data_IF_968508926915
#
_entry.id   IF_968508926915
#
_cell.length_a   1.000
_cell.length_b   1.000
_cell.length_c   1.000
_cell.angle_alpha   90.00
_cell.angle_beta   90.00
_cell.angle_gamma   90.00
#
_symmetry.space_group_name_H-M   'P 1'
#
loop_
_entity.id
_entity.type
_entity.pdbx_description
1 polymer ?
#
# COMPACT_ATOMS: atom_id res chain seq x y z
N UNK A 1 -24.48 -4.74 6.83
CA UNK A 1 -25.26 -4.43 8.49
C UNK A 1 -25.55 -3.14 8.63
N UNK A 2 -26.44 -3.12 9.69
CA UNK A 2 -26.91 -1.23 10.18
C UNK A 2 -25.93 -0.47 10.48
N UNK A 3 -25.63 0.70 10.37
CA UNK A 3 -24.33 0.99 10.58
C UNK A 3 -24.33 2.52 11.42
N UNK A 4 -24.28 2.41 12.62
CA UNK A 4 -24.64 4.14 13.56
C UNK A 4 -23.92 4.84 13.68
N UNK A 5 -24.33 5.73 13.39
CA UNK A 5 -23.71 7.37 13.77
C UNK A 5 -23.42 7.62 15.60
N UNK A 6 -22.34 7.95 16.24
CA UNK A 6 -22.25 7.56 17.36
C UNK A 6 -22.74 9.08 18.28
N UNK A 7 -22.29 9.78 17.09
CA UNK A 7 -22.50 11.74 17.72
C UNK A 7 -24.11 11.41 17.76
N UNK A 8 -24.84 11.02 16.77
CA UNK A 8 -26.48 11.58 16.49
C UNK A 8 -27.22 10.11 16.70
N UNK A 9 -27.03 8.80 16.96
CA UNK A 9 -27.67 7.80 16.67
C UNK A 9 -28.08 7.46 15.54
N UNK A 10 -28.28 7.71 14.33
CA UNK A 10 -28.46 7.73 13.25
C UNK A 10 -28.15 6.29 12.63
N UNK A 11 -28.95 5.16 12.28
CA UNK A 11 -28.87 3.91 11.05
C UNK A 11 -28.94 4.34 9.63
N UNK A 12 -27.64 3.81 8.95
CA UNK A 12 -27.70 3.33 7.61
C UNK A 12 -27.29 2.25 7.35
N UNK A 13 -27.57 1.95 5.96
CA UNK A 13 -27.48 0.74 5.47
C UNK A 13 -26.35 0.14 4.80
N UNK A 14 -25.37 1.22 4.57
CA UNK A 14 -23.89 1.11 3.89
C UNK A 14 -22.97 1.92 4.89
N UNK A 15 -21.89 2.11 4.13
CA UNK A 15 -20.74 2.59 5.26
C UNK A 15 -20.74 3.73 4.54
N UNK A 16 -20.45 4.32 2.92
CA UNK A 16 -20.66 4.95 1.89
C UNK A 16 -21.40 6.19 2.82
N UNK A 17 -23.03 5.60 2.72
CA UNK A 17 -23.76 6.94 3.57
C UNK A 17 -23.15 6.98 4.98
N UNK A 18 -23.03 6.56 5.85
CA UNK A 18 -22.00 6.59 6.99
C UNK A 18 -21.03 7.58 7.26
N UNK A 19 -20.09 7.39 5.92
CA UNK A 19 -18.94 8.44 5.77
C UNK A 19 -19.49 10.24 5.44
N UNK A 20 -20.50 9.82 4.36
CA UNK A 20 -21.20 11.02 3.87
C UNK A 20 -21.90 11.59 4.85
N UNK A 21 -22.26 11.37 6.25
CA UNK A 21 -23.38 11.74 7.13
C UNK A 21 -22.56 12.94 8.17
N UNK A 22 -22.92 14.14 6.96
CA UNK A 22 -22.61 15.58 7.98
C UNK A 22 -23.04 15.81 9.97
N UNK A 23 -23.00 14.84 10.59
CA UNK A 23 -23.57 15.15 11.83
C UNK A 23 -23.59 16.03 12.40
N UNK A 24 -24.81 17.16 12.58
CA UNK A 24 -24.98 18.72 12.75
C UNK A 24 -24.47 18.38 14.60
N UNK A 25 -23.54 19.42 14.58
CA UNK A 25 -22.89 19.51 15.89
C UNK A 25 -23.76 20.13 17.01
N UNK A 26 -23.26 19.53 18.35
CA UNK A 26 -23.79 20.05 19.52
C UNK A 26 -22.99 21.14 19.02
N UNK A 27 -23.83 22.79 19.08
CA UNK A 27 -23.04 24.12 19.32
C UNK A 27 -22.56 24.11 21.23
N UNK A 28 -21.31 24.36 20.61
CA UNK A 28 -20.99 24.71 21.90
C UNK A 28 -20.74 25.71 22.94
N UNK A 29 -21.32 25.34 24.10
CA UNK A 29 -21.45 26.41 24.66
C UNK A 29 -20.50 27.51 24.92
N UNK A 30 -20.81 28.65 24.41
CA UNK A 30 -20.12 29.86 24.83
C UNK A 30 -18.88 29.97 25.48
N UNK A 31 -17.55 29.88 25.89
CA UNK A 31 -16.86 30.92 27.34
C UNK A 31 -15.65 31.53 26.85
N UNK A 32 -15.84 32.86 27.22
CA UNK A 32 -15.32 34.06 26.71
C UNK A 32 -13.66 33.65 27.61
N UNK A 33 -12.79 34.47 27.07
CA UNK A 33 -11.89 35.28 27.54
C UNK A 33 -10.72 34.54 28.54
N UNK A 34 -9.69 34.94 28.03
CA UNK A 34 -8.09 35.74 27.91
C UNK A 34 -7.69 35.52 29.56
N UNK A 35 -5.82 35.16 28.93
CA UNK A 35 -4.83 36.02 29.09
C UNK A 35 -3.20 35.09 28.65
N UNK A 36 -3.16 36.03 28.55
CA UNK A 36 -1.57 36.05 27.85
C UNK A 36 -0.35 35.55 28.66
N UNK A 37 0.95 35.13 28.92
CA UNK A 37 2.13 35.35 29.67
C UNK A 37 3.33 35.16 28.35
N UNK A 38 3.97 35.83 27.81
CA UNK A 38 5.50 35.51 27.45
C UNK A 38 6.33 35.26 28.16
N UNK A 39 7.05 34.14 28.24
CA UNK A 39 8.39 34.08 28.43
C UNK A 39 9.75 32.84 27.72
N UNK A 40 10.47 34.16 27.40
CA UNK A 40 11.56 34.31 26.53
C UNK A 40 12.49 32.42 26.68
N UNK A 41 13.13 32.31 25.59
CA UNK A 41 14.23 31.46 25.32
C UNK A 41 15.25 31.58 25.66
N UNK A 42 15.90 29.92 25.79
CA UNK A 42 17.02 29.63 26.26
C UNK A 42 17.33 28.42 26.71
N UNK A 43 17.00 27.20 26.57
CA UNK A 43 18.02 26.15 26.87
C UNK A 43 17.94 24.80 26.19
N UNK A 44 18.76 24.62 24.40
CA UNK A 44 18.66 24.17 23.69
C UNK A 44 19.60 23.08 23.78
N UNK A 45 18.86 22.04 24.50
CA UNK A 45 19.72 20.16 23.80
C UNK A 45 19.84 19.01 24.77
N UNK A 46 19.33 17.93 24.98
CA UNK A 46 19.72 16.83 25.06
C UNK A 46 19.26 16.56 26.40
N UNK A 47 17.62 16.47 26.22
CA UNK A 47 16.55 15.24 26.93
C UNK A 47 15.46 15.35 26.05
N UNK A 48 15.41 13.93 25.67
CA UNK A 48 14.00 13.39 25.64
C UNK A 48 13.19 14.01 24.17
N UNK A 49 13.95 12.69 23.49
CA UNK A 49 12.54 11.90 22.77
C UNK A 49 11.56 11.25 23.34
N UNK A 50 11.23 11.67 24.19
CA UNK A 50 9.92 10.69 24.98
C UNK A 50 9.02 11.27 23.08
N UNK A 51 8.76 9.99 22.90
CA UNK A 51 7.28 10.04 21.86
C UNK A 51 5.45 10.76 22.89
N UNK A 52 5.37 12.02 22.26
CA UNK A 52 4.14 12.51 22.95
C UNK A 52 3.65 11.15 22.08
N UNK A 53 2.95 10.29 23.05
CA UNK A 53 1.88 9.07 22.50
C UNK A 53 0.47 9.96 22.25
N UNK A 54 0.34 10.01 21.05
CA UNK A 54 -1.05 10.60 20.66
C UNK A 54 -2.03 9.91 21.32
N UNK A 55 -2.57 9.68 21.89
CA UNK A 55 -4.48 8.91 22.67
C UNK A 55 -5.03 9.61 22.32
N UNK A 56 -6.21 8.95 21.41
CA UNK A 56 -7.40 9.10 20.85
C UNK A 56 -8.25 8.45 21.95
N UNK A 57 -8.51 8.34 22.95
CA UNK A 57 -9.36 7.94 23.78
C UNK A 57 -10.94 6.63 23.13
N UNK A 58 -11.61 7.50 22.38
CA UNK A 58 -12.46 7.29 21.98
C UNK A 58 -11.90 6.01 20.98
N UNK A 59 -10.85 5.96 19.96
CA UNK A 59 -9.89 5.67 18.96
C UNK A 59 -9.83 4.14 20.16
N UNK A 60 -9.30 4.12 20.95
CA UNK A 60 -8.64 3.41 21.83
C UNK A 60 -9.31 2.48 22.53
N UNK A 61 -11.21 3.22 23.08
CA UNK A 61 -11.91 2.41 23.13
C UNK A 61 -13.01 1.29 22.24
N UNK A 62 -12.80 2.25 21.35
CA UNK A 62 -13.66 1.16 19.67
C UNK A 62 -12.02 -0.15 19.75
N UNK A 63 -11.01 0.16 19.29
CA UNK A 63 -9.94 -0.70 19.30
C UNK A 63 -10.22 -1.99 20.88
N UNK A 64 -10.62 -1.36 21.59
CA UNK A 64 -10.45 -2.42 22.85
C UNK A 64 -12.03 -3.45 22.63
N UNK A 65 -12.89 -2.51 22.48
CA UNK A 65 -14.44 -3.43 21.99
C UNK A 65 -14.33 -4.18 20.84
N UNK A 66 -13.08 -4.08 19.97
CA UNK A 66 -12.48 -4.88 18.79
C UNK A 66 -11.91 -6.04 19.29
N UNK A 67 -11.01 -6.10 20.20
CA UNK A 67 -10.05 -7.21 20.59
C UNK A 67 -11.11 -7.90 21.75
N UNK A 68 -12.33 -7.32 22.18
CA UNK A 68 -13.33 -7.76 22.99
C UNK A 68 -14.01 -8.81 22.07
N UNK A 69 -14.37 -9.08 20.75
CA UNK A 69 -15.01 -9.24 19.89
C UNK A 69 -15.83 -8.53 18.90
N UNK A 70 -15.98 -6.95 18.97
CA UNK A 70 -17.04 -6.31 18.75
C UNK A 70 -16.79 -5.74 17.14
N UNK A 71 -17.19 -6.58 16.45
CA UNK A 71 -16.56 -6.64 14.70
C UNK A 71 -16.92 -5.14 14.26
N UNK A 72 -18.37 -4.64 14.87
CA UNK A 72 -18.97 -3.68 14.54
C UNK A 72 -18.11 -2.36 14.54
N UNK A 73 -17.54 -2.68 15.48
CA UNK A 73 -16.82 -0.68 16.13
C UNK A 73 -15.53 -0.71 14.87
N UNK A 74 -14.97 -2.13 14.28
CA UNK A 74 -14.54 -1.50 13.19
C UNK A 74 -14.56 -0.60 11.69
N UNK A 75 -15.52 -0.48 12.06
CA UNK A 75 -16.04 0.72 10.70
C UNK A 75 -16.14 2.40 11.33
N UNK A 76 -16.27 2.04 12.75
CA UNK A 76 -16.52 3.56 13.56
C UNK A 76 -14.63 3.77 13.82
N UNK A 77 -13.80 2.89 14.22
CA UNK A 77 -12.62 3.22 14.17
C UNK A 77 -11.94 3.48 12.83
N UNK A 78 -12.14 2.97 11.95
CA UNK A 78 -12.02 3.42 10.38
C UNK A 78 -12.50 4.74 10.34
N UNK A 79 -13.25 4.99 10.62
CA UNK A 79 -14.36 6.57 10.38
C UNK A 79 -13.16 7.55 11.91
N UNK A 80 -13.14 6.83 12.48
CA UNK A 80 -12.15 8.01 13.41
C UNK A 80 -11.04 8.37 12.97
N UNK A 81 -10.39 7.35 12.55
CA UNK A 81 -8.86 7.59 12.12
C UNK A 81 -9.12 8.38 10.83
N UNK A 82 -9.78 8.12 9.68
CA UNK A 82 -10.17 8.79 8.83
C UNK A 82 -9.81 10.32 9.08
N UNK A 83 -10.99 10.56 10.08
CA UNK A 83 -11.53 12.03 10.30
C UNK A 83 -10.08 12.70 10.82
N UNK A 84 -9.35 11.99 12.15
CA UNK A 84 -8.30 12.59 13.00
C UNK A 84 -7.38 13.31 11.76
N UNK A 85 -6.85 11.72 11.05
CA UNK A 85 -5.78 12.33 10.06
C UNK A 85 -6.33 13.93 9.18
N UNK A 86 -7.52 13.66 8.29
CA UNK A 86 -7.93 14.67 7.99
C UNK A 86 -7.72 16.09 8.17
N UNK A 87 -8.16 16.20 9.66
CA UNK A 87 -8.15 17.50 10.27
C UNK A 87 -6.90 17.96 11.09
N UNK A 88 -5.91 16.96 10.92
CA UNK A 88 -4.48 17.07 11.13
C UNK A 88 -3.92 17.75 9.82
N UNK A 89 -4.41 17.01 8.63
CA UNK A 89 -3.93 17.09 7.42
C UNK A 89 -4.46 18.99 7.14
N UNK A 90 -5.92 18.84 7.30
CA UNK A 90 -6.23 20.11 6.88
C UNK A 90 -6.07 21.49 7.58
N UNK A 91 -5.38 21.16 9.12
CA UNK A 91 -4.93 22.53 9.91
C UNK A 91 -3.51 22.23 9.42
N UNK A 92 -2.90 21.77 8.41
CA UNK A 92 -1.66 21.58 8.55
C UNK A 92 -0.24 21.40 9.28
N UNK A 93 -0.80 20.39 9.89
CA UNK A 93 -0.29 19.68 11.22
C UNK A 93 0.67 18.20 11.13
N UNK A 94 1.73 18.60 10.21
CA UNK A 94 2.58 16.93 9.76
C UNK A 94 3.01 16.08 10.81
N UNK A 95 3.32 16.74 12.15
CA UNK A 95 3.37 16.54 13.41
C UNK A 95 2.51 15.20 13.92
N UNK A 96 1.57 16.10 13.90
CA UNK A 96 0.54 15.44 14.41
C UNK A 96 -0.28 14.15 13.33
N UNK A 97 -0.48 14.46 12.39
CA UNK A 97 -0.44 13.44 11.21
C UNK A 97 0.51 12.16 11.57
N UNK A 98 1.65 12.60 11.79
CA UNK A 98 2.57 11.22 11.50
C UNK A 98 2.47 10.50 12.81
N UNK A 99 2.34 11.26 14.35
CA UNK A 99 2.36 10.59 14.93
C UNK A 99 0.67 9.60 15.48
N UNK A 100 -0.46 10.52 14.83
CA UNK A 100 -1.27 9.55 15.03
C UNK A 100 -1.64 8.12 13.95
N UNK A 101 -0.39 8.23 12.63
CA UNK A 101 -0.44 7.10 12.05
C UNK A 101 0.31 5.97 12.08
N UNK A 102 1.50 6.42 13.27
CA UNK A 102 2.13 5.71 13.85
C UNK A 102 1.31 5.14 14.84
N UNK A 103 0.75 5.40 15.61
CA UNK A 103 0.42 4.98 16.81
C UNK A 103 -0.92 4.15 16.91
N UNK A 104 -1.86 3.92 15.90
CA UNK A 104 -3.16 3.40 15.21
C UNK A 104 -2.49 2.65 14.21
N UNK A 105 -2.13 2.98 12.94
CA UNK A 105 -1.68 2.10 11.76
C UNK A 105 -1.68 0.59 11.68
N UNK A 106 -0.64 0.27 12.66
CA UNK A 106 -0.39 -1.33 12.70
C UNK A 106 -1.52 -1.82 13.15
N UNK A 107 -1.73 -1.67 14.53
CA UNK A 107 -3.15 -2.75 15.06
C UNK A 107 -4.37 -2.07 14.31
N UNK A 108 -5.03 -0.99 13.83
CA UNK A 108 -6.44 -0.90 12.78
C UNK A 108 -5.50 -2.12 11.43
N UNK A 109 -4.43 -2.34 10.90
CA UNK A 109 -4.46 -2.86 9.20
C UNK A 109 -4.82 -4.68 10.39
N UNK A 110 -3.84 -5.02 11.76
CA UNK A 110 -4.00 -5.98 12.04
C UNK A 110 -5.79 -6.27 12.18
N UNK A 111 -6.70 -5.70 13.08
CA UNK A 111 -7.96 -6.07 13.51
C UNK A 111 -8.70 -5.93 12.51
N UNK A 112 -8.68 -5.50 10.60
CA UNK A 112 -9.08 -5.53 9.98
C UNK A 112 -8.71 -6.86 8.88
N UNK A 113 -7.40 -6.60 8.81
CA UNK A 113 -6.99 -8.40 7.96
C UNK A 113 -7.70 -9.55 8.91
N UNK A 114 -7.60 -9.63 10.67
CA UNK A 114 -8.38 -11.03 11.38
C UNK A 114 -10.04 -11.06 11.13
N UNK A 115 -10.58 -9.81 10.68
CA UNK A 115 -11.99 -9.70 10.48
C UNK A 115 -12.32 -10.06 9.27
N UNK A 116 -11.64 -9.48 8.15
CA UNK A 116 -11.70 -9.95 6.83
C UNK A 116 -11.52 -11.48 6.61
N UNK A 117 -10.47 -12.18 7.69
CA UNK A 117 -10.13 -13.63 7.33
C UNK A 117 -11.05 -14.31 8.43
N UNK A 118 -11.99 -14.07 9.03
CA UNK A 118 -13.50 -14.18 9.82
C UNK A 118 -14.41 -14.17 8.93
N UNK A 119 -14.39 -13.18 8.62
CA UNK A 119 -15.72 -12.82 7.62
C UNK A 119 -16.27 -12.79 6.16
N UNK A 120 -14.52 -12.74 5.54
CA UNK A 120 -14.62 -12.76 4.19
C UNK A 120 -14.58 -11.56 3.67
N UNK A 121 -14.41 -11.53 2.43
CA UNK A 121 -13.94 -10.79 1.34
C UNK A 121 -15.03 -8.97 1.26
N UNK A 122 -16.33 -10.16 1.37
CA UNK A 122 -17.68 -9.22 1.64
C UNK A 122 -17.49 -7.93 2.52
N UNK A 123 -16.56 -8.14 3.69
CA UNK A 123 -16.50 -7.50 4.71
C UNK A 123 -15.58 -6.44 4.25
N UNK A 124 -14.37 -6.90 3.97
CA UNK A 124 -13.57 -5.89 3.55
C UNK A 124 -13.88 -5.05 2.30
N UNK A 125 -14.60 -5.70 1.54
CA UNK A 125 -15.18 -4.66 0.28
C UNK A 125 -16.00 -3.99 0.88
N UNK A 126 -16.81 -3.84 1.71
CA UNK A 126 -17.17 -2.35 2.35
C UNK A 126 -16.56 -1.19 2.87
N UNK A 127 -15.23 -1.63 2.83
CA UNK A 127 -13.95 -0.23 3.23
C UNK A 127 -13.92 0.00 1.77
N UNK A 128 -13.97 -0.47 1.08
CA UNK A 128 -13.51 -0.25 -0.15
C UNK A 128 -14.32 0.52 -0.88
N UNK A 129 -15.72 0.02 -0.78
CA UNK A 129 -16.23 0.73 -1.56
C UNK A 129 -16.80 2.35 -0.42
N UNK A 130 -16.44 2.29 0.76
CA UNK A 130 -16.68 3.30 1.60
C UNK A 130 -15.44 4.76 1.13
N UNK A 131 -13.97 4.01 0.96
CA UNK A 131 -12.98 4.89 1.05
C UNK A 131 -12.34 4.48 -0.48
N UNK A 132 -12.94 4.41 -1.72
CA UNK A 132 -12.89 4.01 -2.58
C UNK A 132 -12.14 5.63 -3.54
N UNK A 133 -11.23 5.66 -3.85
CA UNK A 133 -10.51 6.49 -4.42
C UNK A 133 -11.18 7.17 -5.21
N UNK A 134 -11.51 7.17 -6.50
CA UNK A 134 -12.65 7.35 -7.07
C UNK A 134 -13.79 8.17 -6.17
N UNK A 135 -14.20 7.68 -5.50
CA UNK A 135 -15.24 8.61 -4.92
C UNK A 135 -15.05 10.04 -3.82
N UNK A 136 -13.82 10.52 -3.80
CA UNK A 136 -13.06 11.44 -3.40
C UNK A 136 -12.51 12.19 -4.28
N UNK A 137 -12.17 13.76 -3.63
CA UNK A 137 -11.10 14.63 -4.18
C UNK A 137 -9.95 14.19 -4.09
N UNK A 138 -9.79 13.65 -2.99
CA UNK A 138 -8.42 13.34 -2.62
C UNK A 138 -8.17 11.78 -2.06
N UNK A 139 -6.70 11.60 -1.75
CA UNK A 139 -7.41 9.80 -1.43
C UNK A 139 -7.56 9.92 -0.37
N UNK A 140 -8.26 9.25 0.11
CA UNK A 140 -8.57 8.51 1.18
C UNK A 140 -7.15 8.22 2.79
N UNK A 141 -7.41 8.97 3.93
CA UNK A 141 -6.42 8.80 4.58
C UNK A 141 -5.94 7.23 5.04
N UNK A 142 -7.41 6.96 5.28
CA UNK A 142 -6.87 5.48 5.07
C UNK A 142 -6.33 4.50 3.94
N UNK A 143 -6.46 5.05 3.25
CA UNK A 143 -6.01 4.55 1.83
C UNK A 143 -4.82 3.41 2.12
N UNK A 144 -3.86 3.31 2.96
CA UNK A 144 -2.52 3.15 3.49
C UNK A 144 -2.94 1.46 4.17
N UNK A 145 -4.01 1.55 4.71
CA UNK A 145 -4.45 0.82 5.71
C UNK A 145 -5.33 -0.39 4.99
N UNK A 146 -6.21 0.04 3.83
CA UNK A 146 -6.93 -0.54 2.88
C UNK A 146 -6.05 -1.63 2.01
N UNK A 147 -4.77 -0.88 1.50
CA UNK A 147 -3.52 -1.23 0.45
C UNK A 147 -3.15 -2.39 1.28
N UNK A 148 -2.79 -2.75 2.55
CA UNK A 148 -2.30 -3.05 3.19
C UNK A 148 -2.89 -4.43 3.30
N UNK A 149 -4.22 -4.07 3.81
CA UNK A 149 -5.01 -5.68 4.31
C UNK A 149 -5.46 -6.37 2.33
N UNK A 150 -5.45 -5.25 2.12
CA UNK A 150 -6.22 -5.88 0.69
C UNK A 150 -5.61 -6.42 -0.03
N UNK A 151 -3.94 -6.01 0.00
CA UNK A 151 -2.52 -6.78 -0.19
C UNK A 151 -2.60 -8.38 0.29
N UNK A 152 -3.07 -8.58 1.99
CA UNK A 152 -3.23 -9.42 2.37
C UNK A 152 -3.91 -10.44 2.04
N UNK A 153 -5.23 -9.95 1.85
CA UNK A 153 -6.07 -10.89 0.63
C UNK A 153 -5.38 -11.56 -0.50
N UNK A 154 -5.12 -10.53 -1.37
CA UNK A 154 -4.62 -10.91 -2.75
C UNK A 154 -3.05 -11.93 -2.80
N UNK A 155 -2.72 -11.75 -1.89
CA UNK A 155 -1.59 -12.78 -1.93
C UNK A 155 -1.98 -14.21 -1.23
N UNK A 156 -2.81 -14.07 -0.05
CA UNK A 156 -3.53 -15.24 0.55
C UNK A 156 -4.23 -16.28 -0.68
N UNK A 157 -5.29 -15.39 -1.57
CA UNK A 157 -6.32 -16.39 -2.16
C UNK A 157 -5.53 -16.41 -3.77
N UNK A 158 -4.49 -15.76 -4.19
CA UNK A 158 -3.46 -16.31 -5.18
C UNK A 158 -3.28 -17.51 -5.01
N UNK A 159 -2.29 -17.69 -3.77
CA UNK A 159 -1.99 -18.75 -3.29
C UNK A 159 -2.18 -19.88 -2.79
N UNK A 160 -3.77 -19.83 -2.29
CA UNK A 160 -4.36 -20.98 -1.97
C UNK A 160 -5.70 -21.44 -2.86
N UNK A 161 -5.99 -20.32 -3.67
CA UNK A 161 -7.13 -20.82 -4.87
C UNK A 161 -7.05 -20.49 -6.19
N UNK A 162 -5.54 -19.54 -6.40
CA UNK A 162 -5.86 -19.37 -7.80
C UNK A 162 -5.70 -17.70 -8.24
N UNK A 163 -5.48 -17.75 -9.50
CA UNK A 163 -5.69 -16.55 -9.78
C UNK A 163 -7.37 -15.39 -10.28
N UNK A 164 -8.07 -16.37 -10.35
CA UNK A 164 -9.46 -16.45 -10.58
C UNK A 164 -9.96 -16.47 -9.80
N UNK A 165 -9.89 -16.81 -8.53
CA UNK A 165 -10.18 -16.61 -7.43
C UNK A 165 -10.12 -14.57 -6.54
N UNK A 166 -9.45 -14.20 -6.94
CA UNK A 166 -9.06 -13.17 -6.62
C UNK A 166 -10.14 -11.82 -7.51
N UNK A 167 -11.09 -11.41 -6.53
CA UNK A 167 -12.30 -10.56 -6.65
C UNK A 167 -11.53 -9.26 -7.35
N UNK A 168 -12.12 -8.87 -8.74
CA UNK A 168 -11.88 -7.78 -9.71
C UNK A 168 -11.57 -6.68 -9.19
N UNK A 169 -12.93 -6.11 -7.97
CA UNK A 169 -13.05 -4.92 -7.44
C UNK A 169 -11.55 -4.77 -6.40
N UNK A 170 -11.06 -6.09 -5.61
CA UNK A 170 -9.74 -5.38 -5.46
C UNK A 170 -8.48 -5.18 -6.64
N UNK A 171 -8.59 -5.65 -7.66
CA UNK A 171 -7.47 -5.16 -8.63
C UNK A 171 -8.06 -4.14 -8.70
N UNK A 172 -8.96 -3.65 -8.73
CA UNK A 172 -10.09 -2.15 -9.58
C UNK A 172 -9.21 -1.29 -8.72
N UNK A 173 -9.42 -1.53 -6.94
CA UNK A 173 -9.05 -0.87 -5.87
C UNK A 173 -7.54 0.31 -6.30
N UNK A 174 -6.61 -1.08 -6.54
CA UNK A 174 -5.16 -0.83 -6.63
C UNK A 174 -4.70 0.06 -8.35
N UNK A 175 -5.55 -0.98 -9.43
CA UNK A 175 -5.64 0.29 -10.56
C UNK A 175 -6.13 1.86 -10.27
N UNK A 176 -7.39 1.91 -9.66
CA UNK A 176 -7.22 3.61 -9.34
C UNK A 176 -6.53 4.37 -8.61
N UNK A 177 -5.60 3.39 -8.03
CA UNK A 177 -4.76 4.15 -7.51
C UNK A 177 -3.87 4.65 -8.53
N UNK A 178 -3.16 3.86 -8.84
CA UNK A 178 -2.08 3.49 -9.86
C UNK A 178 -2.56 4.61 -11.34
N UNK A 179 -3.45 4.82 -11.23
CA UNK A 179 -4.01 5.78 -12.38
C UNK A 179 -3.85 7.72 -11.99
N UNK A 180 -4.66 7.60 -10.68
CA UNK A 180 -4.04 8.98 -9.84
C UNK A 180 -2.78 9.08 -9.39
N UNK A 181 -1.55 8.34 -9.23
CA UNK A 181 -0.59 8.53 -8.28
C UNK A 181 -0.03 9.69 -9.72
N UNK A 182 0.62 11.27 -9.54
CA UNK A 182 1.31 11.90 -10.09
C UNK A 182 2.82 11.81 -10.14
N UNK A 183 3.18 11.09 -9.61
CA UNK A 183 4.58 10.59 -9.24
C UNK A 183 4.99 11.90 -8.09
N UNK A 184 4.55 12.38 -7.39
CA UNK A 184 4.27 13.32 -6.42
C UNK A 184 3.51 13.37 -5.12
N UNK A 185 4.26 12.39 -4.11
CA UNK A 185 3.24 12.70 -3.01
C UNK A 185 2.88 11.25 -2.50
N UNK A 186 3.32 10.26 -0.88
CA UNK A 186 2.59 9.67 -0.22
C UNK A 186 3.77 8.24 -0.62
N UNK A 187 5.11 8.20 -0.43
CA UNK A 187 6.06 7.32 -0.07
C UNK A 187 4.78 6.09 0.48
N UNK A 188 4.21 6.38 1.50
CA UNK A 188 3.50 4.81 1.72
C UNK A 188 2.46 4.47 1.08
N UNK A 189 1.90 5.12 0.01
CA UNK A 189 0.46 4.89 -0.79
C UNK A 189 1.32 4.24 -2.09
N UNK A 190 2.48 4.54 -2.47
CA UNK A 190 3.52 4.28 -3.28
C UNK A 190 4.25 2.37 -3.06
N UNK A 191 4.89 2.15 -2.05
CA UNK A 191 4.71 1.20 -1.27
C UNK A 191 3.75 0.31 -1.11
N UNK A 192 2.58 0.66 -0.77
CA UNK A 192 1.21 -0.10 -0.55
C UNK A 192 1.09 -0.55 -2.39
N UNK A 193 1.47 -0.12 -3.08
CA UNK A 193 1.06 -0.59 -4.34
C UNK A 193 2.06 -1.86 -4.94
N UNK A 194 3.13 -2.09 -4.40
CA UNK A 194 4.01 -3.61 -4.74
C UNK A 194 3.08 -4.89 -4.81
N UNK A 195 2.56 -5.32 -4.02
CA UNK A 195 1.16 -6.19 -3.67
C UNK A 195 0.44 -6.52 -5.47
N UNK A 196 0.29 -5.43 -5.96
CA UNK A 196 -0.83 -5.44 -7.30
C UNK A 196 -0.29 -6.33 -8.36
N UNK A 197 1.02 -6.75 -8.36
CA UNK A 197 1.74 -7.92 -9.20
C UNK A 197 1.45 -8.72 -9.01
N UNK A 198 0.18 -9.39 -7.55
CA UNK A 198 0.20 -10.33 -7.38
C UNK A 198 -0.97 -10.85 -8.46
N UNK A 199 -1.94 -9.57 -8.68
CA UNK A 199 -2.73 -9.91 -9.72
C UNK A 199 -2.42 -10.28 -11.13
N UNK A 200 -1.19 -10.13 -11.86
CA UNK A 200 -1.12 -10.84 -12.55
C UNK A 200 -1.30 -12.01 -13.30
N UNK A 201 -1.62 -11.94 -14.53
CA UNK A 201 -2.52 -13.17 -15.43
C UNK A 201 -4.01 -13.20 -14.87
N UNK A 202 -4.58 -12.52 -14.13
CA UNK A 202 -6.23 -12.17 -14.03
C UNK A 202 -7.03 -12.40 -14.96
N UNK A 203 -7.91 -13.20 -15.72
CA UNK A 203 -8.61 -12.89 -16.62
C UNK A 203 -9.35 -11.92 -17.17
N UNK A 204 -10.47 -11.44 -15.85
CA UNK A 204 -11.22 -10.32 -15.94
C UNK A 204 -10.46 -8.84 -15.62
N UNK A 205 -8.92 -8.77 -15.56
CA UNK A 205 -8.83 -7.58 -14.92
C UNK A 205 -7.10 -7.35 -15.41
N UNK A 206 -6.88 -6.57 -16.35
CA UNK A 206 -5.45 -6.37 -17.06
C UNK A 206 -4.19 -6.01 -15.72
N UNK A 207 -3.93 -6.34 -15.13
CA UNK A 207 -3.05 -5.80 -14.44
C UNK A 207 -1.52 -5.78 -15.09
N UNK A 208 -1.14 -6.80 -16.05
CA UNK A 208 -0.28 -6.07 -17.05
C UNK A 208 -0.13 -4.97 -17.99
N UNK A 209 -1.55 -4.63 -18.37
CA UNK A 209 -1.35 -3.96 -19.12
C UNK A 209 -1.45 -2.51 -18.27
N UNK A 210 -2.48 -2.19 -17.39
CA UNK A 210 -1.84 -1.60 -16.03
C UNK A 210 -0.56 -0.96 -15.89
N UNK A 211 0.19 -2.19 -15.61
CA UNK A 211 1.78 -1.55 -15.16
C UNK A 211 2.84 -1.52 -16.33
N UNK A 212 2.45 -2.03 -17.98
CA UNK A 212 2.65 -1.77 -18.95
C UNK A 212 2.48 -0.03 -19.06
N UNK A 213 1.27 0.64 -19.02
CA UNK A 213 0.68 1.82 -19.49
C UNK A 213 1.21 2.85 -18.43
N UNK A 214 1.54 2.47 -17.12
CA UNK A 214 2.04 3.32 -15.98
C UNK A 214 3.59 3.48 -16.20
N UNK A 215 4.25 2.56 -16.88
CA UNK A 215 5.74 2.39 -16.80
C UNK A 215 6.54 3.72 -17.22
N UNK A 216 5.66 4.18 -18.18
CA UNK A 216 6.20 5.74 -18.93
C UNK A 216 5.89 6.72 -17.89
N UNK A 217 5.72 6.98 -16.63
CA UNK A 217 5.45 7.45 -15.56
C UNK A 217 6.13 7.42 -14.59
N UNK A 218 6.88 6.33 -14.00
CA UNK A 218 7.65 5.68 -12.68
C UNK A 218 7.80 4.20 -13.10
N UNK A 219 9.03 4.11 -13.79
CA UNK A 219 10.36 2.81 -13.49
C UNK A 219 10.15 2.52 -11.97
N UNK A 220 10.71 3.08 -11.44
CA UNK A 220 10.66 2.67 -9.64
C UNK A 220 9.29 1.83 -8.96
N UNK A 221 8.55 2.25 -9.00
CA UNK A 221 7.24 1.69 -9.44
C UNK A 221 6.84 0.77 -9.53
N UNK A 222 6.89 0.60 -11.40
CA UNK A 222 6.72 0.01 -11.70
C UNK A 222 7.47 -1.61 -11.61
N UNK A 223 9.03 -1.18 -11.31
CA UNK A 223 9.75 -2.08 -10.73
C UNK A 223 9.20 -3.15 -9.75
N UNK A 224 9.31 -2.40 -8.96
CA UNK A 224 8.53 -2.54 -7.62
C UNK A 224 7.18 -3.67 -7.72
N UNK A 225 6.26 -3.45 -8.42
CA UNK A 225 5.27 -4.12 -8.86
C UNK A 225 5.76 -5.73 -9.51
N UNK A 226 6.36 -5.31 -10.42
CA UNK A 226 7.26 -6.32 -11.20
C UNK A 226 7.89 -7.51 -10.46
N UNK A 227 8.78 -6.94 -9.14
CA UNK A 227 8.86 -7.88 -8.54
C UNK A 227 8.05 -8.92 -7.36
N UNK A 228 7.18 -8.00 -7.07
CA UNK A 228 5.86 -9.10 -6.72
C UNK A 228 5.25 -9.63 -7.72
N UNK A 229 5.31 -9.31 -9.16
CA UNK A 229 4.77 -10.35 -10.00
C UNK A 229 5.25 -11.61 -10.58
N UNK A 230 7.04 -11.53 -10.11
CA UNK A 230 7.65 -12.40 -10.40
C UNK A 230 7.46 -13.58 -9.21
N UNK A 231 7.28 -13.05 -7.63
CA UNK A 231 6.67 -13.58 -6.99
C UNK A 231 5.16 -14.52 -7.35
N UNK A 232 4.13 -14.30 -7.85
CA UNK A 232 3.02 -14.26 -8.44
C UNK A 232 3.35 -15.47 -9.49
N UNK A 233 3.41 -14.69 -10.42
CA UNK A 233 3.96 -15.78 -11.76
C UNK A 233 5.24 -15.34 -12.78
N UNK A 234 6.08 -15.99 -12.78
CA UNK A 234 7.61 -15.49 -13.07
C UNK A 234 7.02 -15.85 -14.73
N UNK A 235 6.85 -16.13 -15.25
CA UNK A 235 6.09 -16.56 -16.61
C UNK A 235 5.68 -15.44 -17.44
N UNK A 236 4.34 -14.94 -17.05
CA UNK A 236 3.80 -13.58 -17.11
C UNK A 236 4.41 -12.37 -16.87
N UNK A 237 5.16 -12.28 -15.54
CA UNK A 237 6.05 -11.24 -15.13
C UNK A 237 7.55 -10.93 -16.14
N UNK A 238 8.35 -12.25 -16.81
CA UNK A 238 8.82 -11.71 -17.70
C UNK A 238 8.23 -11.30 -19.31
N UNK A 239 7.57 -11.99 -19.17
CA UNK A 239 6.36 -11.47 -20.86
C UNK A 239 6.51 -9.92 -20.45
N UNK A 240 6.04 -9.56 -19.34
CA UNK A 240 5.41 -8.04 -19.71
C UNK A 240 6.94 -7.26 -19.30
N UNK A 241 8.05 -7.98 -18.51
CA UNK A 241 9.00 -7.25 -18.31
C UNK A 241 9.65 -6.99 -19.99
N UNK A 242 9.90 -8.28 -20.89
CA UNK A 242 9.99 -8.07 -22.22
C UNK A 242 9.44 -7.34 -23.18
N UNK A 243 7.89 -6.63 -22.69
CA UNK A 243 7.18 -6.02 -23.04
C UNK A 243 7.70 -4.64 -22.81
N UNK A 244 7.80 -4.42 -22.09
CA UNK A 244 8.39 -2.85 -21.40
C UNK A 244 9.84 -2.31 -21.59
N UNK A 245 10.69 -3.04 -21.89
CA UNK A 245 11.81 -3.02 -22.42
C UNK A 245 12.28 -3.24 -23.74
N UNK A 246 10.94 -3.76 -24.95
CA UNK A 246 11.17 -3.16 -26.12
C UNK A 246 10.09 -1.91 -26.73
N UNK A 247 9.43 -1.45 -25.79
CA UNK A 247 8.57 -0.71 -25.93
C UNK A 247 9.57 0.87 -26.30
N UNK A 248 9.94 1.15 -27.23
CA UNK A 248 10.64 2.63 -27.50
C UNK A 248 9.75 3.64 -26.42
N UNK A 249 8.47 3.85 -26.47
CA UNK A 249 8.19 5.04 -25.39
C UNK A 249 8.38 4.84 -24.35
N UNK A 250 8.95 3.84 -23.54
CA UNK A 250 9.26 4.31 -22.55
C UNK A 250 10.75 4.46 -21.86
N UNK A 251 11.74 4.40 -22.94
CA UNK A 251 12.97 3.80 -22.69
C UNK A 251 13.59 5.78 -22.63
N UNK A 252 14.10 5.29 -20.94
CA UNK A 252 14.56 6.56 -20.45
C UNK A 252 15.85 6.04 -19.59
N UNK A 253 16.79 7.64 -19.36
CA UNK A 253 18.04 7.50 -18.94
C UNK A 253 17.73 7.71 -16.80
N UNK A 254 17.89 7.03 -16.19
CA UNK A 254 17.87 7.56 -14.70
C UNK A 254 18.89 7.89 -13.84
N UNK A 255 18.91 8.66 -13.35
CA UNK A 255 20.07 8.73 -12.15
C UNK A 255 19.79 7.91 -10.94
N UNK A 256 20.89 7.18 -10.96
CA UNK A 256 21.56 5.68 -9.73
C UNK A 256 22.86 6.48 -8.89
N UNK A 257 22.88 6.53 -7.88
CA UNK A 257 23.78 6.72 -7.28
C UNK A 257 25.31 6.14 -7.71
N UNK A 258 25.53 4.89 -8.50
CA UNK A 258 26.54 4.63 -9.30
C UNK A 258 26.57 4.58 -10.25
N UNK A 259 25.84 6.18 -11.07
CA UNK A 259 26.10 6.55 -12.74
C UNK A 259 24.63 6.75 -12.89
N UNK A 260 24.81 6.81 -14.01
CA UNK A 260 22.90 6.86 -15.20
C UNK A 260 23.09 5.43 -15.64
N UNK A 261 22.01 5.14 -15.66
CA UNK A 261 21.61 3.78 -15.94
C UNK A 261 20.07 4.07 -16.86
N UNK A 262 20.18 2.68 -17.44
CA UNK A 262 18.89 2.21 -18.53
C UNK A 262 17.83 1.75 -17.61
N UNK A 263 16.64 2.60 -17.99
CA UNK A 263 15.25 1.66 -17.67
C UNK A 263 15.73 0.27 -17.68
N UNK A 264 16.04 -0.49 -18.52
CA UNK A 264 15.88 -1.93 -18.60
C UNK A 264 17.05 -2.41 -17.63
N UNK A 265 18.30 -1.17 -17.33
CA UNK A 265 19.14 -1.87 -16.38
C UNK A 265 18.67 -1.85 -15.28
N UNK A 266 17.62 -1.13 -14.74
CA UNK A 266 16.85 -0.94 -13.64
C UNK A 266 15.73 -1.57 -13.38
N UNK A 267 14.63 -1.82 -14.17
CA UNK A 267 14.26 -2.88 -14.28
C UNK A 267 14.57 -4.81 -14.00
N UNK A 268 15.73 -4.60 -14.35
CA UNK A 268 16.47 -6.33 -14.16
C UNK A 268 16.58 -6.38 -12.86
N UNK A 269 16.57 -5.72 -12.07
CA UNK A 269 16.54 -5.24 -10.63
C UNK A 269 15.22 -6.65 -9.54
N UNK A 270 13.96 -6.19 -10.54
CA UNK A 270 12.96 -7.01 -10.43
C UNK A 270 13.29 -8.60 -10.26
N UNK A 271 13.35 -9.26 -11.38
CA UNK A 271 13.69 -10.43 -11.50
C UNK A 271 15.40 -11.03 -10.80
N UNK A 272 16.42 -10.20 -10.37
CA UNK A 272 16.98 -10.13 -9.31
C UNK A 272 16.87 -10.38 -7.55
N UNK A 273 16.00 -9.55 -7.43
CA UNK A 273 15.66 -9.15 -6.19
C UNK A 273 14.71 -10.73 -5.44
N UNK A 274 14.18 -11.19 -6.21
CA UNK A 274 13.42 -12.30 -5.99
C UNK A 274 14.50 -13.89 -5.75
N UNK A 275 15.59 -13.66 -6.34
CA UNK A 275 16.64 -14.74 -6.27
C UNK A 275 17.77 -14.31 -5.28
N UNK A 276 17.57 -12.67 -4.82
CA UNK A 276 18.54 -12.68 -4.02
C UNK A 276 18.12 -13.30 -1.94
N UNK A 277 18.66 -12.92 -1.05
CA UNK A 277 18.94 -13.18 0.15
C UNK A 277 18.07 -12.15 0.86
N UNK A 278 17.10 -11.97 0.12
CA UNK A 278 16.00 -10.90 0.68
C UNK A 278 15.04 -10.87 0.09
N UNK A 279 14.18 -10.77 1.22
CA UNK A 279 12.14 -11.27 1.19
C UNK A 279 12.02 -10.09 1.45
N UNK A 280 10.74 -9.59 0.20
CA UNK A 280 9.79 -8.58 0.03
C UNK A 280 9.46 -8.61 1.49
N UNK A 281 9.63 -6.98 2.36
CA UNK A 281 8.73 -6.30 3.68
C UNK A 281 7.54 -5.80 3.55
N UNK A 282 7.07 -6.04 2.33
CA UNK A 282 5.47 -5.61 1.81
C UNK A 282 4.93 -6.71 1.44
N UNK A 283 3.13 -6.73 2.43
CA UNK A 283 2.54 -5.78 3.18
C UNK A 283 3.39 -5.74 4.80
N UNK A 284 3.50 -4.37 4.80
CA UNK A 284 4.33 -4.00 6.09
C UNK A 284 3.18 -4.70 7.17
N UNK A 285 4.16 -5.18 8.28
CA UNK A 285 3.81 -5.74 9.25
C UNK A 285 3.07 -7.14 9.41
N UNK A 286 3.77 -8.18 8.21
CA UNK A 286 3.57 -9.32 7.95
C UNK A 286 4.70 -10.31 7.11
N UNK A 287 5.21 -10.93 8.32
CA UNK A 287 6.04 -11.60 7.44
C UNK A 287 5.44 -13.01 6.84
N UNK A 288 4.99 -12.77 5.44
CA UNK A 288 3.88 -13.64 4.54
C UNK A 288 5.12 -15.08 4.70
N UNK A 289 6.49 -14.69 4.05
CA UNK A 289 6.70 -16.19 3.74
C UNK A 289 6.62 -17.06 4.48
N UNK A 290 7.22 -16.82 5.50
CA UNK A 290 7.11 -17.47 7.21
C UNK A 290 5.81 -17.97 7.17
N UNK A 291 4.45 -17.72 7.42
CA UNK A 291 3.34 -17.73 7.42
C UNK A 291 2.62 -18.62 6.26
N UNK A 292 2.88 -18.09 5.20
CA UNK A 292 2.14 -19.42 4.27
C UNK A 292 3.29 -20.56 3.80
N UNK A 293 4.49 -20.62 4.18
CA UNK A 293 6.01 -21.49 4.17
C UNK A 293 5.87 -21.52 2.39
N UNK A 294 6.62 -19.97 1.91
CA UNK A 294 6.49 -20.22 0.20
C UNK A 294 7.85 -19.82 0.15
N UNK A 295 8.27 -20.17 -0.49
CA UNK A 295 9.89 -20.32 -1.12
C UNK A 295 10.10 -20.23 -2.33
N UNK A 296 10.97 -19.48 -2.84
CA UNK A 296 10.44 -19.16 -4.41
C UNK A 296 11.61 -19.89 -5.10
N UNK A 297 11.50 -20.26 -6.25
CA UNK A 297 12.24 -20.69 -7.48
C UNK A 297 12.71 -20.60 -8.37
N UNK A 298 13.39 -20.01 -9.05
CA UNK A 298 13.48 -19.53 -10.61
C UNK A 298 13.49 -20.59 -11.39
N UNK A 299 12.41 -20.54 -12.27
CA UNK A 299 12.39 -21.62 -13.54
C UNK A 299 12.94 -21.38 -14.64
N UNK A 300 14.28 -22.38 -15.10
CA UNK A 300 15.06 -22.31 -15.69
C UNK A 300 14.49 -21.50 -17.27
N UNK A 301 13.37 -21.86 -17.65
CA UNK A 301 13.16 -20.81 -18.93
C UNK A 301 12.86 -19.49 -18.65
N UNK A 302 12.48 -18.94 -17.31
CA UNK A 302 12.97 -17.64 -17.08
C UNK A 302 13.82 -17.02 -16.67
N UNK A 303 15.06 -17.93 -16.19
CA UNK A 303 16.50 -17.58 -16.44
C UNK A 303 16.71 -17.59 -17.55
N UNK A 304 16.32 -18.51 -18.44
CA UNK A 304 17.05 -18.16 -20.05
C UNK A 304 16.58 -16.98 -20.61
N UNK A 305 15.29 -16.23 -20.43
CA UNK A 305 15.08 -15.04 -20.92
C UNK A 305 15.28 -14.08 -20.36
N UNK A 306 15.98 -13.85 -18.96
CA UNK A 306 16.57 -13.18 -18.24
C UNK A 306 17.58 -12.95 -18.77
N UNK A 307 18.57 -14.02 -18.74
CA UNK A 307 20.19 -14.30 -19.66
C UNK A 307 20.30 -13.32 -20.99
N UNK A 308 18.98 -13.99 -22.21
CA UNK A 308 19.10 -13.84 -22.90
C UNK A 308 18.52 -11.67 -22.82
N UNK A 309 18.02 -11.57 -22.52
CA UNK A 309 17.41 -10.11 -22.84
C UNK A 309 18.59 -9.30 -22.00
N UNK A 310 19.68 -9.70 -20.59
CA UNK A 310 20.77 -8.93 -20.49
C UNK A 310 21.95 -8.77 -21.69
N UNK A 311 22.24 -9.70 -22.41
CA UNK A 311 23.27 -10.32 -23.59
C UNK A 311 22.60 -9.67 -24.48
N UNK A 312 21.34 -8.93 -24.99
CA UNK A 312 20.59 -8.44 -26.13
C UNK A 312 21.03 -7.11 -25.68
N UNK A 313 20.42 -6.72 -25.14
CA UNK A 313 20.87 -5.44 -24.31
C UNK A 313 22.73 -4.58 -24.08
N UNK A 314 23.09 -5.81 -23.85
CA UNK A 314 24.73 -5.37 -23.56
C UNK A 314 25.03 -5.22 -22.14
N UNK A 315 24.39 -5.95 -21.47
CA UNK A 315 24.29 -5.37 -19.64
C UNK A 315 25.12 -6.13 -19.28
N UNK A 316 25.44 -7.22 -19.78
CA UNK A 316 26.82 -8.88 -19.69
C UNK A 316 28.07 -8.02 -19.53
N UNK A 317 28.33 -6.76 -20.49
CA UNK A 317 29.76 -6.11 -20.60
C UNK A 317 30.02 -5.63 -18.90
N UNK A 318 29.00 -5.30 -18.26
CA UNK A 318 29.83 -5.06 -16.77
C UNK A 318 29.46 -6.00 -15.51
N UNK A 319 29.43 -6.92 -16.10
CA UNK A 319 29.01 -8.09 -15.25
C UNK A 319 30.64 -9.20 -15.24
N UNK A 320 30.63 -9.67 -14.05
CA UNK A 320 31.27 -10.63 -13.91
C UNK A 320 31.13 -11.89 -14.79
N UNK A 321 32.54 -12.66 -15.70
CA UNK A 321 31.91 -13.89 -16.31
C UNK A 321 31.40 -14.94 -16.02
N UNK A 322 31.12 -14.65 -14.88
CA UNK A 322 30.19 -16.33 -13.88
C UNK A 322 29.13 -15.50 -13.41
N UNK A 323 28.27 -14.37 -13.64
CA UNK A 323 27.68 -13.55 -13.54
C UNK A 323 26.26 -14.50 -12.78
N UNK A 324 25.27 -14.43 -11.72
CA UNK A 324 24.27 -15.07 -11.65
C UNK A 324 23.10 -14.10 -11.27
N UNK A 325 21.81 -14.24 -11.53
CA UNK A 325 20.76 -13.53 -11.88
C UNK A 325 20.68 -12.15 -10.37
N UNK A 326 20.71 -13.03 -9.48
CA UNK A 326 21.36 -11.90 -8.62
C UNK A 326 21.87 -10.64 -8.23
N UNK A 327 23.35 -11.03 -9.15
CA UNK A 327 24.10 -9.89 -9.49
C UNK A 327 23.53 -8.55 -10.47
N UNK A 328 22.47 -9.03 -11.38
CA UNK A 328 21.70 -7.68 -11.46
C UNK A 328 20.84 -6.80 -10.65
N UNK A 329 21.34 -7.16 -9.53
CA UNK A 329 21.22 -6.03 -8.76
C UNK A 329 21.74 -4.55 -8.72
N UNK A 330 21.11 -3.18 -8.97
CA UNK A 330 22.06 -2.04 -8.99
C UNK A 330 22.39 -1.41 -7.76
#
# INVERSE_FOLDING_TARGET
MSHDCEDCGQEFETLSRLRLHDCPADEPAENDDSEKSETSASDRNVAERQSDEVTIKQLDELLASIHDGELSAIHQAMAMYETQLRSAHESGEPDRYRSISRAYREQLITVLDEATQTEGWEFLEEFLDAYHPETADEFPHVTTILQNVTSRYLIRTRLSDGVEAIPVEALGFFSSILTRLDGSGYDFITEGMHPYGWGIGHPEHSVADNIHDYASTSIPIVNAILEHAFYADQRSAIELLEQIVEDESIQEIMRHPSGEISETRYLLDAPAGVVADFTPTIPRYWEWQEELDYEFELADDVEQRIRKLVRQKRIDDDLPSNWEIADLTV
#
